data_IF_181009450968
#
_entry.id   IF_181009450968
#
_cell.length_a   1.000
_cell.length_b   1.000
_cell.length_c   1.000
_cell.angle_alpha   90.00
_cell.angle_beta   90.00
_cell.angle_gamma   90.00
#
_symmetry.space_group_name_H-M   'P 1'
#
loop_
_entity.id
_entity.type
_entity.pdbx_description
1 polymer ?
#
# COMPACT_ATOMS: atom_id res chain seq x y z
N UNK A 1 23.88 54.29 -1.58
CA UNK A 1 23.26 53.33 -0.95
C UNK A 1 23.70 52.09 -1.47
N UNK A 2 24.65 51.58 -0.63
CA UNK A 2 24.61 49.73 -1.45
C UNK A 2 23.76 48.42 -1.47
N UNK A 3 23.37 48.76 -3.01
CA UNK A 3 22.41 48.06 -3.13
C UNK A 3 23.09 46.18 -3.26
N UNK A 4 24.47 46.54 -3.42
CA UNK A 4 25.15 44.90 -3.90
C UNK A 4 24.77 44.30 -1.78
N UNK A 5 24.56 44.67 -1.05
CA UNK A 5 24.65 44.04 0.33
C UNK A 5 23.15 43.44 0.46
N UNK A 6 22.39 44.03 0.08
CA UNK A 6 21.19 43.64 -0.27
C UNK A 6 20.50 42.72 -0.91
N UNK A 7 21.00 42.89 -2.18
CA UNK A 7 21.53 41.50 -3.13
C UNK A 7 21.96 39.93 -2.65
N UNK A 8 22.74 40.32 -1.81
CA UNK A 8 23.43 39.25 -0.98
C UNK A 8 22.96 38.15 -0.07
N UNK A 9 21.95 39.03 0.63
CA UNK A 9 21.62 38.96 1.59
C UNK A 9 19.61 38.27 0.98
N UNK A 10 19.26 38.58 0.30
CA UNK A 10 17.71 38.09 -0.26
C UNK A 10 18.69 36.38 -1.13
N UNK A 11 19.98 36.30 -1.86
CA UNK A 11 20.40 35.42 -1.98
C UNK A 11 20.18 34.11 -1.00
N UNK A 12 21.19 34.77 -0.12
CA UNK A 12 21.58 33.65 1.12
C UNK A 12 20.34 33.06 1.76
N UNK A 13 19.17 33.85 1.62
CA UNK A 13 17.80 33.83 2.49
C UNK A 13 17.60 32.85 1.52
N UNK A 14 17.09 32.98 0.17
CA UNK A 14 16.41 32.22 -0.87
C UNK A 14 16.95 30.41 -0.75
N UNK A 15 18.34 30.68 -0.57
CA UNK A 15 19.16 29.31 -0.83
C UNK A 15 18.78 28.36 0.68
N UNK A 16 18.94 29.37 2.00
CA UNK A 16 18.73 28.63 3.36
C UNK A 16 16.69 27.77 3.00
N UNK A 17 15.93 28.90 2.57
CA UNK A 17 14.72 28.39 1.93
C UNK A 17 14.76 27.09 1.03
N UNK A 18 15.18 27.00 0.11
CA UNK A 18 15.39 25.93 -0.15
C UNK A 18 16.22 24.68 0.10
N UNK A 19 16.93 24.85 1.01
CA UNK A 19 17.51 23.61 1.80
C UNK A 19 16.77 23.20 3.32
N UNK A 20 16.24 23.93 3.08
CA UNK A 20 14.69 23.53 4.17
C UNK A 20 13.41 23.03 3.34
N UNK A 21 12.97 23.25 2.59
CA UNK A 21 11.87 22.71 1.89
C UNK A 21 12.38 21.29 1.51
N UNK A 22 14.23 20.87 0.83
CA UNK A 22 14.68 19.81 0.20
C UNK A 22 14.74 19.11 1.86
N UNK A 23 15.33 19.40 2.80
CA UNK A 23 15.29 18.49 4.23
C UNK A 23 13.70 17.70 4.15
N UNK A 24 12.97 18.75 4.26
CA UNK A 24 11.49 18.63 4.77
C UNK A 24 11.01 16.96 3.16
N UNK A 25 11.18 17.50 2.57
CA UNK A 25 10.91 16.35 1.10
C UNK A 25 11.87 15.37 1.50
N UNK A 26 13.04 15.17 1.77
CA UNK A 26 14.14 13.92 2.02
C UNK A 26 13.32 13.09 3.50
N UNK A 27 13.01 14.06 4.19
CA UNK A 27 12.04 13.37 5.61
C UNK A 27 11.05 12.90 5.13
N UNK A 28 10.00 12.93 4.19
CA UNK A 28 9.06 12.54 3.63
C UNK A 28 9.37 11.16 2.69
N UNK A 29 10.21 11.45 2.07
CA UNK A 29 11.15 10.27 1.31
C UNK A 29 11.60 9.60 2.13
N UNK A 30 12.25 9.10 3.24
CA UNK A 30 12.51 8.70 4.28
C UNK A 30 11.49 7.70 4.81
N UNK A 31 10.30 8.84 5.15
CA UNK A 31 9.08 8.03 5.51
C UNK A 31 8.57 6.93 4.29
N UNK A 32 8.23 7.36 3.61
CA UNK A 32 8.68 6.67 2.47
C UNK A 32 9.25 5.32 2.47
N UNK A 33 10.32 5.01 2.31
CA UNK A 33 11.29 4.25 2.60
C UNK A 33 11.11 3.09 3.89
N UNK A 34 10.47 3.72 4.90
CA UNK A 34 9.60 2.73 6.18
C UNK A 34 9.08 1.95 5.80
N UNK A 35 7.88 2.50 4.68
CA UNK A 35 6.51 1.33 4.49
C UNK A 35 6.90 0.69 3.03
N UNK A 36 8.18 0.57 2.26
CA UNK A 36 7.98 -0.30 1.26
C UNK A 36 9.18 -1.49 2.06
N UNK A 37 8.66 -2.64 1.49
CA UNK A 37 9.13 -3.92 1.47
C UNK A 37 10.21 -4.64 0.87
N UNK A 38 11.34 -4.95 2.00
CA UNK A 38 12.83 -5.15 1.47
C UNK A 38 13.20 -3.67 1.60
N UNK A 39 13.17 -2.90 1.85
CA UNK A 39 13.67 -1.48 1.95
C UNK A 39 14.77 -1.63 3.43
N UNK A 40 14.52 -2.24 4.33
CA UNK A 40 15.04 -2.69 5.65
C UNK A 40 15.63 -3.92 5.44
N UNK A 41 17.29 -3.74 6.15
CA UNK A 41 17.99 -5.18 6.09
C UNK A 41 19.30 -4.76 7.05
N UNK A 42 19.50 -5.44 7.76
CA UNK A 42 21.26 -5.38 8.39
C UNK A 42 22.20 -4.81 7.45
N UNK A 43 22.26 -5.62 6.42
CA UNK A 43 23.26 -5.45 5.18
C UNK A 43 22.43 -5.23 3.93
N UNK A 44 21.19 -4.17 4.27
CA UNK A 44 20.53 -3.78 2.64
C UNK A 44 20.71 -1.97 2.41
N UNK A 45 21.62 -1.24 1.51
CA UNK A 45 21.84 -0.22 1.19
C UNK A 45 20.66 0.63 1.27
N UNK A 46 20.62 1.57 1.71
CA UNK A 46 19.95 3.03 1.46
C UNK A 46 19.60 3.17 0.21
N UNK A 47 18.15 3.05 -0.30
CA UNK A 47 17.54 3.06 -1.33
C UNK A 47 17.36 4.37 -2.30
N UNK A 48 18.23 4.74 -3.65
CA UNK A 48 18.14 5.78 -4.09
C UNK A 48 16.61 6.37 -4.06
N UNK A 49 16.48 7.79 -4.58
CA UNK A 49 14.95 8.09 -4.62
C UNK A 49 14.72 8.01 -5.86
N UNK A 50 14.67 7.67 -6.79
CA UNK A 50 14.11 6.82 -8.18
C UNK A 50 13.84 5.59 -7.59
N UNK A 51 15.13 4.44 -7.24
CA UNK A 51 14.52 3.04 -6.76
C UNK A 51 13.48 3.19 -5.78
N UNK A 52 13.46 4.14 -4.84
CA UNK A 52 12.08 4.43 -3.55
C UNK A 52 10.77 4.78 -4.16
N UNK A 53 10.67 5.54 -4.90
CA UNK A 53 9.80 5.70 -5.97
C UNK A 53 8.99 4.56 -6.80
N UNK A 54 10.23 3.94 -7.41
CA UNK A 54 9.56 2.87 -8.35
C UNK A 54 8.92 1.47 -7.81
N UNK A 55 10.17 1.25 -6.11
CA UNK A 55 9.54 -0.19 -5.49
C UNK A 55 7.71 0.96 -5.06
N UNK A 56 7.58 1.88 -4.36
CA UNK A 56 6.38 2.29 -3.85
C UNK A 56 5.57 1.85 -4.75
N UNK A 57 5.93 3.05 -6.13
CA UNK A 57 4.79 2.47 -7.30
C UNK A 57 4.08 0.65 -7.43
N UNK A 58 5.00 0.29 -7.63
CA UNK A 58 5.41 -1.40 -8.01
C UNK A 58 4.46 -1.99 -6.53
N UNK A 59 4.73 -1.82 -5.15
CA UNK A 59 3.69 -1.77 -4.17
C UNK A 59 2.82 -1.64 -4.38
N UNK A 60 2.12 -0.41 -4.16
CA UNK A 60 0.77 -0.18 -4.46
C UNK A 60 0.14 -0.90 -5.32
N UNK A 61 0.72 -1.04 -6.47
CA UNK A 61 0.33 -1.91 -7.78
C UNK A 61 -0.21 -3.68 -7.48
N UNK A 62 1.07 -3.97 -6.43
CA UNK A 62 0.69 -5.34 -5.78
C UNK A 62 -0.07 -5.60 -5.57
N UNK A 63 -0.36 -4.84 -4.08
CA UNK A 63 -1.69 -4.58 -3.42
C UNK A 63 -2.80 -4.61 -3.67
N UNK A 64 -3.01 -3.61 -4.76
CA UNK A 64 -4.75 -3.53 -5.42
C UNK A 64 -4.82 -5.08 -5.86
N UNK A 65 -3.80 -5.73 -6.67
CA UNK A 65 -3.97 -7.47 -7.16
C UNK A 65 -4.26 -8.41 -6.28
N UNK A 66 -3.28 -8.00 -5.03
CA UNK A 66 -3.46 -9.04 -3.93
C UNK A 66 -5.36 -8.66 -3.53
N UNK A 67 -5.65 -7.39 -2.94
CA UNK A 67 -7.19 -6.98 -2.42
C UNK A 67 -7.94 -7.76 -3.39
N UNK A 68 -7.91 -7.47 -4.96
CA UNK A 68 -9.11 -8.19 -5.59
C UNK A 68 -9.02 -10.08 -5.71
N UNK A 69 -7.77 -10.41 -5.57
CA UNK A 69 -7.64 -11.81 -5.57
C UNK A 69 -8.15 -12.44 -4.09
N UNK A 70 -8.49 -11.95 -2.98
CA UNK A 70 -8.65 -11.91 -2.18
C UNK A 70 -10.25 -11.74 -1.82
N UNK A 71 -11.00 -10.74 -2.82
CA UNK A 71 -12.35 -10.79 -3.10
C UNK A 71 -12.62 -11.49 -4.24
N UNK A 72 -11.89 -12.31 -4.68
CA UNK A 72 -12.41 -13.42 -5.45
C UNK A 72 -12.37 -14.66 -4.81
N UNK A 73 -11.67 -14.99 -4.06
CA UNK A 73 -12.04 -16.04 -3.75
C UNK A 73 -12.99 -16.13 -2.32
N UNK A 74 -13.11 -14.84 -1.61
CA UNK A 74 -14.13 -14.74 -0.55
C UNK A 74 -15.89 -14.77 -1.19
N UNK A 75 -15.72 -14.35 -2.78
CA UNK A 75 -16.69 -14.72 -3.25
C UNK A 75 -17.27 -16.18 -4.02
N UNK A 76 -16.04 -16.66 -4.28
CA UNK A 76 -16.04 -18.21 -4.30
C UNK A 76 -16.72 -18.99 -2.94
N UNK A 77 -15.64 -18.54 -2.07
CA UNK A 77 -15.87 -19.34 -0.61
C UNK A 77 -17.28 -19.25 -0.36
N UNK A 78 -18.00 -17.56 -0.43
CA UNK A 78 -19.79 -17.55 -0.01
C UNK A 78 -20.38 -18.42 -1.20
N UNK A 79 -20.48 -18.63 -2.39
CA UNK A 79 -20.88 -19.72 -3.32
C UNK A 79 -20.73 -20.95 -3.19
N UNK A 80 -19.75 -21.38 -2.51
CA UNK A 80 -19.34 -22.87 -1.87
C UNK A 80 -20.65 -23.15 -0.80
N UNK A 81 -20.66 -21.87 0.07
CA UNK A 81 -21.49 -22.47 1.30
C UNK A 81 -22.69 -22.16 1.02
N UNK A 82 -23.36 -21.47 0.20
CA UNK A 82 -24.41 -21.07 -0.67
C UNK A 82 -24.81 -22.86 -0.74
N UNK A 83 -23.78 -23.01 -1.80
CA UNK A 83 -24.40 -24.26 -2.18
C UNK A 83 -24.25 -25.61 -1.39
N UNK A 84 -23.95 -25.81 -0.46
CA UNK A 84 -23.61 -26.21 0.38
C UNK A 84 -24.80 -26.26 1.17
N UNK A 85 -25.37 -25.67 2.02
CA UNK A 85 -26.72 -25.14 2.49
C UNK A 85 -27.94 -25.66 1.82
N UNK A 86 -27.98 -25.33 0.16
CA UNK A 86 -28.86 -26.11 -0.58
C UNK A 86 -29.08 -27.41 -0.78
N UNK A 87 -27.90 -27.84 -0.54
CA UNK A 87 -27.56 -29.41 -0.59
C UNK A 87 -27.86 -30.02 0.40
N UNK A 88 -27.78 -29.78 2.04
CA UNK A 88 -28.00 -30.29 2.64
C UNK A 88 -29.43 -29.96 3.48
N UNK A 89 -30.31 -29.04 2.97
CA UNK A 89 -31.69 -28.92 3.04
C UNK A 89 -32.11 -29.90 1.92
N UNK A 90 -32.04 -30.54 0.92
CA UNK A 90 -32.27 -31.58 0.35
C UNK A 90 -32.15 -32.83 0.65
N UNK A 91 -31.40 -32.97 1.18
CA UNK A 91 -31.41 -34.50 2.09
C UNK A 91 -32.22 -34.21 3.74
N UNK A 92 -32.74 -33.12 4.14
CA UNK A 92 -33.36 -33.12 5.13
C UNK A 92 -34.79 -33.47 4.96
N UNK A 93 -35.34 -33.28 3.69
CA UNK A 93 -36.41 -33.27 2.83
C UNK A 93 -37.01 -35.18 2.78
N UNK A 94 -35.49 -35.84 2.32
CA UNK A 94 -35.72 -37.05 2.30
C UNK A 94 -36.27 -37.87 3.57
N UNK A 95 -35.37 -38.06 4.88
CA UNK A 95 -35.30 -38.12 5.73
C UNK A 95 -36.65 -38.00 6.48
N UNK A 96 -37.76 -36.86 6.27
CA UNK A 96 -39.01 -36.60 6.87
C UNK A 96 -40.12 -37.35 5.91
N UNK A 97 -39.67 -37.46 4.86
CA UNK A 97 -40.73 -38.42 4.34
C UNK A 97 -40.66 -40.19 4.23
N UNK A 98 -39.50 -40.57 4.99
CA UNK A 98 -39.00 -42.01 5.25
C UNK A 98 -39.71 -42.15 6.66
N UNK A 99 -39.99 -41.66 7.73
CA UNK A 99 -40.35 -41.95 9.28
C UNK A 99 -41.85 -41.60 9.06
N UNK A 100 -42.40 -41.15 7.88
CA UNK A 100 -43.82 -40.73 7.90
C UNK A 100 -44.82 -42.49 7.51
N UNK A 101 -44.48 -43.12 7.33
CA UNK A 101 -44.80 -44.37 6.44
C UNK A 101 -44.82 -45.62 8.31
#
# INVERSE_FOLDING_TARGET
MDTSNSEQGARLSINLRERCRMHDLNKALDNLRDVIPYSHGSSVRKLSKIATLLLAKNHIVMQNSAINDFKLIITDLLRKIHLMEMVLNSHKKDTTTENAI
#
